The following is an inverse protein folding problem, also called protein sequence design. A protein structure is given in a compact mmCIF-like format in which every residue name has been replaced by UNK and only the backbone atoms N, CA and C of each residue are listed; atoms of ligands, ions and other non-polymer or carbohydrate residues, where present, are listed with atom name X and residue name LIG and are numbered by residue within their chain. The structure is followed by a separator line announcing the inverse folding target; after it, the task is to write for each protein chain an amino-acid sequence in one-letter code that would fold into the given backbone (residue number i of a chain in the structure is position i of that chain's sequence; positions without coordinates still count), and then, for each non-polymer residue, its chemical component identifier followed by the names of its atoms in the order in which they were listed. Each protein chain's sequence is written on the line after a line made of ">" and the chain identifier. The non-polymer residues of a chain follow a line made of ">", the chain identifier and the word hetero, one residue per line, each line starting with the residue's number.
data_IF_166247447327
#
_entry.id   IF_166247447327
#
_cell.length_a   1.000
_cell.length_b   1.000
_cell.length_c   1.000
_cell.angle_alpha   90.00
_cell.angle_beta   90.00
_cell.angle_gamma   90.00
#
_symmetry.space_group_name_H-M   'P 1'
#
loop_
_entity.id
_entity.type
_entity.pdbx_description
1 polymer ?
#
# COMPACT_ATOMS: atom_id res chain seq x y z
N UNK A 1 -57.69 -30.64 30.05
CA UNK A 1 -56.27 -29.92 29.56
C UNK A 1 -55.20 -30.94 28.78
N UNK A 2 -55.30 -30.27 28.14
CA UNK A 2 -53.30 -30.89 27.75
C UNK A 2 -53.12 -29.88 26.58
N UNK A 3 -52.57 -28.78 26.77
CA UNK A 3 -51.75 -27.41 26.14
C UNK A 3 -50.41 -28.15 25.31
N UNK A 4 -50.19 -28.63 24.30
CA UNK A 4 -48.99 -29.20 23.39
C UNK A 4 -48.69 -28.20 23.00
N UNK A 5 -47.64 -27.46 23.27
CA UNK A 5 -46.74 -26.34 23.29
C UNK A 5 -45.62 -27.03 22.19
N UNK A 6 -45.69 -26.63 20.87
CA UNK A 6 -44.68 -26.53 19.74
C UNK A 6 -44.05 -25.36 19.16
N UNK A 7 -42.49 -25.00 20.31
CA UNK A 7 -41.63 -24.58 20.08
C UNK A 7 -41.68 -23.42 18.05
N UNK A 8 -41.96 -22.11 18.30
CA UNK A 8 -40.76 -21.22 17.32
C UNK A 8 -39.58 -21.31 17.13
N UNK A 9 -39.03 -22.08 16.41
CA UNK A 9 -37.62 -22.12 15.89
C UNK A 9 -37.00 -20.98 15.20
N UNK A 10 -36.59 -19.77 16.00
CA UNK A 10 -36.27 -18.58 15.79
C UNK A 10 -34.80 -18.78 14.81
N UNK A 11 -34.06 -19.00 13.88
CA UNK A 11 -33.12 -19.16 13.48
C UNK A 11 -32.64 -17.50 13.39
N UNK A 12 -31.91 -17.26 13.97
CA UNK A 12 -30.79 -15.90 14.00
C UNK A 12 -29.76 -16.56 13.65
N UNK A 13 -29.52 -16.19 12.22
CA UNK A 13 -28.60 -16.08 11.33
C UNK A 13 -27.90 -14.85 11.76
N UNK A 14 -26.65 -15.13 12.41
CA UNK A 14 -25.28 -14.27 12.42
C UNK A 14 -24.88 -13.86 10.91
N UNK A 15 -25.09 -12.78 10.77
CA UNK A 15 -24.39 -12.24 9.36
C UNK A 15 -22.65 -11.97 9.79
N UNK A 16 -22.30 -12.99 9.04
CA UNK A 16 -20.49 -12.92 9.21
C UNK A 16 -19.88 -11.80 8.20
N UNK A 17 -19.62 -11.07 9.12
CA UNK A 17 -19.02 -10.03 8.34
C UNK A 17 -17.61 -10.35 7.80
N UNK A 18 -17.76 -10.28 6.77
CA UNK A 18 -16.67 -10.40 5.90
C UNK A 18 -15.06 -10.32 6.46
N UNK A 19 -14.46 -11.17 6.81
CA UNK A 19 -12.77 -10.81 7.10
C UNK A 19 -11.79 -10.44 6.46
N UNK A 20 -11.80 -8.88 6.48
CA UNK A 20 -10.85 -8.56 5.69
C UNK A 20 -9.55 -9.03 5.52
N UNK A 21 -8.84 -9.22 4.48
CA UNK A 21 -7.75 -10.12 4.73
C UNK A 21 -6.58 -9.37 5.25
N UNK A 22 -5.62 -9.68 5.58
CA UNK A 22 -4.34 -8.69 6.31
C UNK A 22 -3.32 -8.38 5.59
N UNK A 23 -3.53 -8.74 4.71
CA UNK A 23 -2.57 -7.92 3.11
C UNK A 23 -3.42 -7.00 2.38
N UNK A 24 -4.70 -6.76 2.90
CA UNK A 24 -5.40 -5.81 1.89
C UNK A 24 -5.47 -4.26 2.27
N UNK A 25 -5.54 -3.67 1.34
CA UNK A 25 -5.23 -1.95 1.83
C UNK A 25 -6.46 -1.33 0.64
N UNK A 26 -6.91 -0.40 1.54
CA UNK A 26 -8.05 0.59 0.34
C UNK A 26 -7.27 1.26 -0.39
N UNK A 27 -7.18 1.46 -1.35
CA UNK A 27 -6.52 2.10 -2.48
C UNK A 27 -7.60 3.38 -3.36
N UNK A 28 -8.89 3.08 -2.95
CA UNK A 28 -10.11 4.66 -3.04
C UNK A 28 -10.89 3.81 -2.10
N UNK A 29 -11.93 5.13 -1.75
CA UNK A 29 -13.27 4.97 -1.49
C UNK A 29 -13.90 3.49 -1.48
N UNK A 30 -13.93 2.94 -0.50
CA UNK A 30 -14.75 1.45 -0.90
C UNK A 30 -14.13 0.33 -1.66
N UNK A 31 -12.37 0.70 -2.22
CA UNK A 31 -11.84 -0.28 -2.91
C UNK A 31 -10.86 -0.76 -2.15
N UNK A 32 -10.85 -2.31 -2.32
CA UNK A 32 -10.41 -3.10 -1.31
C UNK A 32 -9.46 -3.74 -2.44
N UNK A 33 -8.03 -3.86 -2.21
CA UNK A 33 -6.88 -4.64 -3.35
C UNK A 33 -6.55 -5.27 -2.22
N UNK A 34 -5.70 -6.52 -2.63
CA UNK A 34 -4.75 -7.72 -2.45
C UNK A 34 -3.57 -7.26 -2.61
N UNK A 35 -2.85 -7.11 -1.65
CA UNK A 35 -0.97 -6.77 -1.62
C UNK A 35 -0.42 -7.85 -2.84
N UNK A 36 0.38 -7.49 -3.55
CA UNK A 36 1.54 -8.69 -4.23
C UNK A 36 2.14 -9.20 -3.12
N UNK A 37 2.78 -9.95 -3.16
CA UNK A 37 3.56 -10.87 -2.04
C UNK A 37 4.89 -10.34 -2.43
N UNK A 38 5.97 -9.99 -1.42
CA UNK A 38 7.07 -10.01 -1.10
C UNK A 38 8.21 -10.72 -2.16
N UNK A 39 8.10 -11.96 -2.91
CA UNK A 39 8.80 -12.23 -3.89
C UNK A 39 8.59 -12.01 -5.54
N UNK A 40 7.01 -11.07 -5.69
CA UNK A 40 6.69 -10.47 -6.73
C UNK A 40 7.61 -9.65 -7.21
N UNK A 41 8.61 -9.28 -6.41
CA UNK A 41 9.08 -7.60 -6.81
C UNK A 41 10.80 -8.68 -7.67
N UNK A 42 10.96 -10.06 -7.50
CA UNK A 42 11.64 -10.71 -8.90
C UNK A 42 13.12 -10.30 -8.12
N UNK A 43 13.51 -9.48 -6.91
CA UNK A 43 14.68 -9.48 -6.44
C UNK A 43 15.01 -9.00 -4.73
N UNK A 44 16.06 -8.90 -4.47
CA UNK A 44 16.05 -8.99 -2.97
C UNK A 44 16.48 -7.17 -2.79
N UNK A 45 16.03 -6.57 -1.71
CA UNK A 45 16.24 -4.73 -1.83
C UNK A 45 16.62 -4.74 -0.71
N UNK A 46 17.50 -3.59 -0.61
CA UNK A 46 17.67 -3.17 0.63
C UNK A 46 17.86 -1.49 0.07
N UNK A 47 17.30 -0.71 0.50
CA UNK A 47 17.02 0.84 0.25
C UNK A 47 16.74 2.27 1.63
N UNK A 48 17.51 2.95 1.40
CA UNK A 48 17.39 4.31 1.88
C UNK A 48 16.44 5.18 1.20
N UNK A 49 15.39 5.21 1.52
CA UNK A 49 15.06 6.40 1.00
C UNK A 49 14.59 7.46 1.39
N UNK A 50 13.72 8.55 0.43
CA UNK A 50 13.60 9.83 1.52
C UNK A 50 12.16 10.00 0.78
N UNK A 51 10.83 9.83 1.32
CA UNK A 51 9.38 9.92 1.22
C UNK A 51 9.24 11.34 1.28
N UNK A 52 8.64 12.41 0.36
CA UNK A 52 7.99 13.20 0.25
C UNK A 52 6.45 13.15 -0.17
N UNK A 53 5.52 13.47 1.00
CA UNK A 53 3.82 13.57 0.91
C UNK A 53 3.77 14.93 1.03
N UNK A 54 2.95 15.35 0.23
CA UNK A 54 2.33 17.21 -0.42
C UNK A 54 0.85 16.51 -0.69
N UNK A 55 -0.05 17.04 0.48
CA UNK A 55 -1.34 17.39 0.49
C UNK A 55 -1.84 18.81 1.16
N UNK A 56 -2.36 19.62 0.54
CA UNK A 56 -3.04 20.94 1.12
C UNK A 56 -1.78 21.68 0.79
N UNK A 57 -1.24 21.87 -0.10
CA UNK A 57 0.27 22.74 0.03
C UNK A 57 1.13 22.53 1.34
N UNK A 58 0.97 21.36 1.98
CA UNK A 58 2.05 20.87 3.24
C UNK A 58 2.53 20.06 2.67
N UNK A 59 3.91 19.93 2.70
CA UNK A 59 4.44 18.96 2.60
C UNK A 59 5.37 18.47 4.04
N UNK A 60 5.58 17.02 3.79
CA UNK A 60 6.22 16.18 4.96
C UNK A 60 6.75 15.24 4.31
N UNK A 61 8.16 15.06 5.33
CA UNK A 61 9.35 14.50 4.74
C UNK A 61 9.29 12.98 5.35
N UNK A 62 9.60 11.97 5.24
CA UNK A 62 9.47 10.72 5.85
C UNK A 62 11.04 10.03 5.53
N UNK A 63 12.24 10.06 6.01
CA UNK A 63 13.23 9.04 6.33
C UNK A 63 12.69 7.74 6.34
N UNK A 64 12.76 6.87 5.32
CA UNK A 64 12.48 5.58 5.47
C UNK A 64 13.87 4.70 4.40
N UNK A 65 13.63 3.13 5.78
CA UNK A 65 14.25 1.92 5.12
C UNK A 65 13.46 0.93 4.86
N UNK A 66 13.82 0.87 3.88
CA UNK A 66 13.14 -0.25 3.23
C UNK A 66 13.84 -2.00 2.89
N UNK A 67 13.36 -2.40 3.04
CA UNK A 67 14.10 -3.78 3.00
C UNK A 67 13.11 -5.33 2.28
N UNK A 68 13.58 -6.17 1.59
CA UNK A 68 12.81 -6.58 0.73
C UNK A 68 13.83 -7.93 0.52
N UNK A 69 13.16 -9.21 0.78
CA UNK A 69 13.11 -10.41 0.70
C UNK A 69 12.20 -11.52 0.49
N UNK A 70 12.55 -12.45 -0.93
CA UNK A 70 11.24 -13.20 -1.14
C UNK A 70 10.13 -13.60 0.04
N UNK A 71 10.19 -13.74 1.28
CA UNK A 71 9.60 -13.64 2.62
C UNK A 71 8.97 -12.55 2.93
N UNK A 72 9.72 -11.55 3.26
CA UNK A 72 9.54 -10.67 3.74
C UNK A 72 9.47 -8.91 2.83
N UNK A 73 8.78 -7.86 3.18
CA UNK A 73 8.54 -6.47 3.47
C UNK A 73 8.85 -6.35 4.59
N UNK A 74 9.97 -5.11 5.04
CA UNK A 74 9.80 -4.66 6.45
C UNK A 74 10.52 -3.05 5.51
N UNK A 75 9.85 -2.10 6.59
CA UNK A 75 10.03 -0.85 6.35
C UNK A 75 9.93 -0.03 8.30
N UNK A 76 10.70 0.78 7.99
CA UNK A 76 10.68 1.64 9.01
C UNK A 76 10.67 3.07 8.46
N UNK A 77 9.93 3.95 8.95
CA UNK A 77 10.26 5.28 8.91
C UNK A 77 10.58 6.44 10.13
N UNK A 78 10.99 7.51 9.96
CA UNK A 78 12.27 7.98 10.90
C UNK A 78 11.34 9.46 11.06
N UNK A 79 11.34 9.60 11.89
CA UNK A 79 11.78 11.47 12.39
C UNK A 79 12.84 12.05 12.04
N UNK A 80 12.61 13.23 12.10
CA UNK A 80 13.56 13.83 11.63
C UNK A 80 15.05 13.83 12.44
N UNK A 81 14.67 13.58 14.01
CA UNK A 81 16.07 13.49 14.91
C UNK A 81 16.00 11.52 15.36
N UNK A 82 15.94 10.92 13.93
CA UNK A 82 16.36 9.43 14.30
C UNK A 82 15.30 8.31 14.81
N UNK A 83 14.24 8.87 15.72
CA UNK A 83 13.04 7.89 16.25
C UNK A 83 12.71 7.46 15.27
N UNK A 84 12.26 6.30 15.40
CA UNK A 84 11.27 5.33 14.41
C UNK A 84 9.80 5.66 14.86
N UNK A 85 9.25 6.28 14.04
CA UNK A 85 8.03 7.27 14.45
C UNK A 85 6.94 5.51 13.54
N UNK A 86 6.85 5.12 12.54
CA UNK A 86 6.18 4.14 12.16
C UNK A 86 6.86 2.56 11.40
N UNK A 87 6.21 1.81 11.39
CA UNK A 87 6.94 0.43 11.00
C UNK A 87 5.67 -0.69 10.42
N UNK A 88 6.25 -1.27 9.13
CA UNK A 88 5.53 -2.26 8.40
C UNK A 88 6.30 -3.41 8.86
N UNK A 89 5.81 -4.64 8.55
CA UNK A 89 5.83 -5.76 8.35
C UNK A 89 4.86 -6.76 8.04
N UNK A 90 5.36 -6.80 6.55
CA UNK A 90 4.55 -8.01 5.54
C UNK A 90 5.31 -9.42 5.45
N UNK A 91 5.10 -10.08 5.95
CA UNK A 91 5.01 -11.70 5.93
C UNK A 91 4.19 -12.15 6.33
N UNK A 92 4.03 -13.53 5.39
CA UNK A 92 3.34 -14.77 5.35
C UNK A 92 1.72 -14.33 4.70
N UNK A 93 1.22 -13.61 3.91
CA UNK A 93 0.22 -12.40 3.73
C UNK A 93 -0.34 -11.62 4.95
N UNK A 94 0.49 -11.47 5.94
CA UNK A 94 0.22 -10.13 7.12
C UNK A 94 0.54 -9.19 6.87
N UNK A 95 0.47 -8.04 6.75
CA UNK A 95 0.97 -6.93 7.12
C UNK A 95 0.57 -6.26 8.86
N UNK A 96 1.68 -6.56 9.48
CA UNK A 96 1.62 -5.73 10.86
C UNK A 96 2.31 -4.20 10.89
N UNK A 97 1.57 -3.47 11.23
CA UNK A 97 1.51 -1.97 11.50
C UNK A 97 2.00 -1.25 13.06
N UNK A 98 3.00 -0.45 13.13
CA UNK A 98 3.14 0.71 14.28
C UNK A 98 3.38 1.52 13.78
N UNK A 99 2.88 2.13 14.63
CA UNK A 99 2.71 4.43 14.77
C UNK A 99 2.91 4.34 16.12
N UNK A 100 3.46 5.41 16.32
CA UNK A 100 3.93 5.55 17.77
C UNK A 100 2.75 6.28 18.21
N UNK A 101 2.16 6.11 19.65
CA UNK A 101 0.84 7.20 20.28
C UNK A 101 1.16 8.30 20.06
N UNK A 102 -0.20 8.93 19.50
CA UNK A 102 0.04 10.67 19.55
C UNK A 102 -0.10 10.89 18.18
N UNK A 103 0.43 9.64 16.70
CA UNK A 103 0.85 10.76 15.45
C UNK A 103 -0.03 9.92 14.64
N UNK A 104 -1.07 9.08 15.00
CA UNK A 104 -2.14 8.39 14.58
C UNK A 104 -2.95 9.57 13.34
N UNK A 105 -3.02 10.29 13.76
CA UNK A 105 -3.65 11.64 13.25
C UNK A 105 -3.30 12.48 12.10
N UNK A 106 -1.61 12.46 11.91
CA UNK A 106 -1.04 13.07 11.42
C UNK A 106 0.03 12.50 10.65
N UNK A 107 0.04 11.25 10.83
CA UNK A 107 1.07 10.34 9.69
C UNK A 107 0.11 9.27 9.16
N UNK A 108 0.38 9.50 7.44
CA UNK A 108 -0.41 8.83 6.84
C UNK A 108 -0.14 7.27 7.15
N UNK A 109 -1.88 6.69 6.82
CA UNK A 109 -1.75 5.15 7.14
C UNK A 109 -0.94 3.89 6.65
N UNK A 110 0.21 3.66 7.79
CA UNK A 110 1.40 2.83 7.31
C UNK A 110 0.84 1.51 5.55
N UNK A 111 -0.30 1.14 5.61
CA UNK A 111 -0.26 -0.26 4.88
C UNK A 111 -0.72 1.18 3.19
N UNK A 112 -0.91 2.15 3.45
CA UNK A 112 -0.74 3.11 2.28
C UNK A 112 0.39 3.33 1.66
N UNK A 113 0.81 3.59 2.95
CA UNK A 113 2.33 4.06 2.43
C UNK A 113 3.09 2.84 1.68
N UNK A 114 2.71 1.49 2.01
CA UNK A 114 3.83 0.45 1.68
C UNK A 114 3.14 -0.11 0.64
N UNK A 115 1.66 0.52 0.25
CA UNK A 115 0.93 0.28 -1.40
C UNK A 115 1.59 1.10 -2.21
N UNK A 116 1.84 2.54 -1.64
CA UNK A 116 2.54 3.57 -2.71
C UNK A 116 3.98 2.92 -2.72
N UNK A 117 4.59 2.71 -2.17
CA UNK A 117 6.03 2.16 -2.32
C UNK A 117 6.07 0.74 -3.14
N UNK A 118 5.06 -0.17 -3.16
CA UNK A 118 4.86 -1.44 -3.87
C UNK A 118 4.39 -0.77 -5.25
N UNK A 119 3.30 -0.07 -5.20
CA UNK A 119 3.21 -0.18 -6.56
C UNK A 119 4.08 0.92 -7.89
N UNK A 120 4.74 1.49 -6.72
CA UNK A 120 6.12 1.78 -7.97
C UNK A 120 7.25 1.13 -8.28
N UNK A 121 7.36 0.06 -7.41
CA UNK A 121 8.20 -0.93 -7.44
C UNK A 121 8.51 -2.21 -7.89
N UNK A 122 7.12 -2.73 -7.69
CA UNK A 122 7.16 -4.08 -8.32
C UNK A 122 6.68 -4.43 -9.53
N UNK A 123 7.56 -4.93 -10.34
CA UNK A 123 6.52 -5.73 -12.03
C UNK A 123 4.88 -5.48 -11.95
N UNK A 124 4.67 -4.59 -13.21
CA UNK A 124 3.38 -4.67 -13.58
C UNK A 124 2.57 -6.03 -12.96
N UNK A 125 2.87 -7.02 -13.85
CA UNK A 125 2.65 -8.46 -13.88
C UNK A 125 2.33 -8.98 -12.36
N UNK A 126 2.59 -8.28 -11.51
CA UNK A 126 2.70 -8.48 -9.45
C UNK A 126 0.75 -7.40 -9.33
N UNK A 127 0.63 -6.89 -10.10
CA UNK A 127 -0.58 -6.20 -9.50
C UNK A 127 -1.78 -6.09 -10.84
N UNK A 128 -1.44 -7.39 -12.00
CA UNK A 128 -2.86 -7.20 -13.06
C UNK A 128 -3.60 -8.24 -12.24
N UNK A 129 -3.59 -9.73 -11.48
CA UNK A 129 -4.50 -10.05 -10.68
C UNK A 129 -5.20 -9.54 -9.72
N UNK A 130 -4.47 -8.53 -8.62
CA UNK A 130 -5.05 -7.93 -7.56
C UNK A 130 -5.81 -6.70 -8.20
N UNK A 131 -5.54 -6.01 -9.17
CA UNK A 131 -6.38 -5.14 -9.19
C UNK A 131 -7.64 -5.29 -10.30
N UNK A 132 -7.12 -6.55 -11.25
CA UNK A 132 -8.80 -6.94 -11.94
C UNK A 132 -9.60 -7.64 -11.26
N UNK A 133 -9.34 -8.21 -9.90
CA UNK A 133 -10.60 -8.57 -8.89
C UNK A 133 -11.68 -7.43 -8.86
N UNK A 134 -11.20 -6.06 -8.98
CA UNK A 134 -11.98 -4.81 -8.67
C UNK A 134 -12.40 -3.96 -9.78
N UNK A 135 -11.66 -4.70 -11.27
CA UNK A 135 -12.02 -3.92 -12.40
C UNK A 135 -11.30 -3.03 -12.86
N UNK A 136 -10.07 -2.84 -11.80
CA UNK A 136 -9.05 -1.86 -12.57
C UNK A 136 -7.78 -2.61 -13.18
N UNK A 137 -7.43 -1.30 -13.27
CA UNK A 137 -5.91 -1.79 -14.55
C UNK A 137 -4.38 -0.60 -13.79
N UNK A 138 -3.47 -1.16 -14.10
CA UNK A 138 -2.40 -0.69 -14.43
C UNK A 138 -1.77 -0.78 -15.46
N UNK A 139 -1.39 0.59 -15.98
CA UNK A 139 -0.90 0.55 -17.57
C UNK A 139 0.43 1.09 -17.04
N UNK A 140 1.58 0.50 -17.79
CA UNK A 140 2.76 0.59 -17.56
C UNK A 140 3.98 1.55 -19.31
N UNK A 141 4.31 2.54 -19.45
CA UNK A 141 5.17 2.41 -20.53
C UNK A 141 6.59 2.69 -19.54
N UNK A 142 8.25 2.67 -20.31
CA UNK A 142 9.34 2.87 -19.63
C UNK A 142 9.67 3.88 -18.34
N UNK A 143 9.04 5.23 -18.36
CA UNK A 143 9.07 6.13 -17.13
C UNK A 143 7.34 6.28 -16.86
N UNK A 144 7.04 5.64 -16.98
CA UNK A 144 5.12 6.11 -16.14
C UNK A 144 4.49 4.93 -16.38
N UNK A 145 3.92 5.08 -15.11
CA UNK A 145 2.51 4.27 -14.75
C UNK A 145 1.36 5.00 -14.60
N UNK A 146 0.33 4.27 -14.86
CA UNK A 146 -0.91 5.32 -15.01
C UNK A 146 -1.76 3.32 -14.17
N UNK A 147 -2.54 4.32 -13.15
CA UNK A 147 -3.87 3.52 -12.53
C UNK A 147 -4.99 4.21 -12.62
N UNK A 148 -6.24 3.37 -13.09
CA UNK A 148 -7.19 3.29 -13.63
C UNK A 148 -8.39 2.67 -13.45
N UNK A 149 -9.30 3.18 -12.61
CA UNK A 149 -10.16 2.50 -12.39
C UNK A 149 -11.27 1.63 -13.04
N UNK A 150 -12.09 1.00 -12.29
CA UNK A 150 -13.41 0.31 -13.55
C UNK A 150 -13.91 1.14 -14.19
N UNK A 151 -14.11 2.59 -14.36
CA UNK A 151 -14.90 2.93 -15.34
C UNK A 151 -13.70 4.20 -16.44
N UNK A 152 -13.15 3.59 -16.00
CA UNK A 152 -11.65 3.97 -16.63
C UNK A 152 -11.10 5.63 -16.76
N UNK A 153 -11.55 6.12 -15.13
CA UNK A 153 -11.09 7.35 -14.18
C UNK A 153 -9.42 6.73 -14.54
N UNK A 154 -8.73 8.15 -14.46
CA UNK A 154 -7.36 7.86 -14.30
C UNK A 154 -7.04 8.41 -12.58
N UNK A 155 -6.65 7.32 -11.87
CA UNK A 155 -7.01 7.50 -10.03
C UNK A 155 -5.47 8.21 -9.86
N UNK A 156 -4.39 7.95 -10.26
CA UNK A 156 -3.08 7.88 -10.35
C UNK A 156 -1.48 7.45 -11.28
N UNK A 157 -1.08 8.90 -11.83
CA UNK A 157 0.01 8.16 -12.31
C UNK A 157 1.60 8.28 -11.31
N UNK A 158 2.47 7.74 -11.99
CA UNK A 158 3.45 7.57 -11.12
C UNK A 158 5.03 7.75 -12.56
N UNK A 159 5.03 8.92 -12.42
CA UNK A 159 6.75 9.16 -13.28
C UNK A 159 7.78 8.72 -12.82
N UNK A 160 8.21 8.40 -13.44
CA UNK A 160 9.71 7.98 -12.88
C UNK A 160 10.43 8.68 -13.86
N UNK A 161 11.69 9.34 -13.36
CA UNK A 161 12.84 10.27 -13.70
C UNK A 161 14.09 9.41 -14.25
N UNK A 162 14.00 8.40 -14.05
CA UNK A 162 15.15 7.43 -14.97
C UNK A 162 14.17 5.62 -14.99
N UNK A 163 14.74 5.31 -16.18
CA UNK A 163 14.03 3.90 -16.49
C UNK A 163 14.11 3.00 -15.04
N UNK A 164 15.71 2.86 -14.72
CA UNK A 164 15.66 1.95 -12.85
C UNK A 164 15.13 3.18 -11.99
N UNK A 165 14.02 2.98 -11.41
CA UNK A 165 13.31 3.22 -10.20
C UNK A 165 14.16 3.54 -8.98
N UNK A 166 15.10 2.95 -8.85
CA UNK A 166 16.35 3.28 -7.49
C UNK A 166 17.45 4.37 -7.88
N UNK A 167 17.19 4.87 -9.20
CA UNK A 167 18.38 5.69 -9.88
C UNK A 167 17.85 6.83 -9.87
N UNK A 168 16.12 7.29 -10.02
CA UNK A 168 15.79 8.69 -10.07
C UNK A 168 14.71 8.92 -9.22
N UNK A 169 14.52 10.11 -9.06
CA UNK A 169 13.43 10.99 -8.67
C UNK A 169 11.83 9.72 -9.05
N UNK A 170 11.19 9.29 -8.05
CA UNK A 170 9.60 8.70 -8.41
C UNK A 170 8.68 9.58 -8.01
N UNK A 171 7.73 10.08 -9.09
CA UNK A 171 6.82 10.81 -8.63
C UNK A 171 5.63 10.22 -8.50
N UNK A 172 4.60 9.77 -7.39
CA UNK A 172 3.34 9.69 -7.55
C UNK A 172 2.13 10.73 -7.27
N UNK A 173 1.45 10.85 -7.90
CA UNK A 173 0.52 11.49 -8.13
C UNK A 173 -0.90 10.90 -7.90
N UNK A 174 -2.09 11.02 -6.98
CA UNK A 174 -3.24 10.97 -6.70
C UNK A 174 -3.61 11.72 -7.13
N UNK A 175 -4.74 11.42 -8.07
CA UNK A 175 -5.66 12.80 -8.46
C UNK A 175 -7.15 12.96 -7.66
N UNK A 176 -7.52 11.71 -7.50
CA UNK A 176 -9.08 11.29 -6.43
C UNK A 176 -8.86 11.81 -5.16
N UNK A 177 -7.72 11.61 -4.52
CA UNK A 177 -7.29 12.27 -3.43
C UNK A 177 -6.36 12.95 -2.84
N UNK A 178 -5.55 13.79 -4.10
CA UNK A 178 -5.22 15.04 -4.56
C UNK A 178 -4.03 14.99 -3.35
N UNK A 179 -3.23 13.85 -3.35
CA UNK A 179 -1.96 14.42 -2.44
C UNK A 179 -0.75 13.64 -3.89
N UNK A 180 0.69 14.25 -3.65
CA UNK A 180 2.14 13.32 -4.29
C UNK A 180 2.27 13.14 -2.75
N UNK A 181 3.33 12.05 -3.73
CA UNK A 181 4.84 11.37 -3.08
C UNK A 181 6.01 11.41 -4.29
N UNK A 182 6.81 12.25 -3.01
CA UNK A 182 7.84 11.96 -3.77
C UNK A 182 9.16 10.88 -3.43
N UNK A 183 9.63 10.01 -4.15
CA UNK A 183 10.15 9.01 -3.32
C UNK A 183 11.62 9.19 -4.09
N UNK A 184 12.74 9.67 -3.28
CA UNK A 184 14.31 9.77 -3.53
C UNK A 184 14.90 8.42 -3.17
N UNK A 185 15.51 7.50 -3.70
CA UNK A 185 16.26 6.79 -3.54
C UNK A 185 17.87 7.00 -3.21
N UNK A 186 18.25 7.07 -1.99
CA UNK A 186 19.78 7.66 -1.49
C UNK A 186 20.77 6.73 -1.56
N UNK A 187 20.26 5.38 -0.92
CA UNK A 187 21.35 4.33 -1.32
C UNK A 187 20.59 3.06 -1.67
N UNK A 188 21.00 2.31 -2.42
CA UNK A 188 20.37 0.95 -2.40
C UNK A 188 21.26 -0.11 -2.51
N UNK A 189 21.08 -1.36 -2.10
CA UNK A 189 21.54 -2.70 -2.72
C UNK A 189 20.39 -3.65 -3.66
N UNK A 190 20.50 -4.18 -4.40
CA UNK A 190 19.84 -4.82 -5.05
C UNK A 190 20.52 -6.28 -5.22
N UNK A 191 19.96 -7.52 -5.01
CA UNK A 191 20.41 -8.53 -5.26
C UNK A 191 19.60 -9.84 -6.26
#
# INVERSE_FOLDING_TARGET
>A
MLTLLIASVMLVGCASKPMVQQNQVEIAPKTLVTLPTPAQLGYSLTASQLITATWNKQSHQLPVQLQVDPKRVALAGFSSWGTRILSLDYQDQKVETYVMPGLGATLPEPKQVLFNIMITLWPIKAWQAPLEQVGWQLKQTPNHRQLIDSKGDIIADIDYKNTNPLKGEIIFTNHQQRYTIDIKTLQSTQK
#
